data_IF_015052246704
#
_entry.id   IF_015052246704
#
_cell.length_a   1.000
_cell.length_b   1.000
_cell.length_c   1.000
_cell.angle_alpha   90.00
_cell.angle_beta   90.00
_cell.angle_gamma   90.00
#
_symmetry.space_group_name_H-M   'P 1'
#
loop_
_entity.id
_entity.type
_entity.pdbx_description
1 polymer ?
#
# COMPACT_ATOMS: atom_id res chain seq x y z
N UNK A 1 -36.99 -4.11 45.96
CA UNK A 1 -37.62 -3.71 44.16
C UNK A 1 -37.66 -1.75 44.52
N UNK A 2 -36.99 -1.12 44.78
CA UNK A 2 -36.86 0.01 44.69
C UNK A 2 -35.00 0.95 44.48
N UNK A 3 -34.22 -0.20 44.10
CA UNK A 3 -32.88 0.01 44.08
C UNK A 3 -32.28 -0.44 43.09
N UNK A 4 -33.63 -0.94 42.06
CA UNK A 4 -33.32 -1.62 40.85
C UNK A 4 -33.78 -0.62 39.77
N UNK A 5 -34.58 0.39 40.01
CA UNK A 5 -35.39 1.20 38.79
C UNK A 5 -34.16 2.03 38.75
N UNK A 6 -33.09 2.55 39.52
CA UNK A 6 -32.55 3.60 39.44
C UNK A 6 -31.54 3.35 38.28
N UNK A 7 -31.14 2.15 38.05
CA UNK A 7 -29.82 1.72 36.97
C UNK A 7 -30.18 1.76 35.54
N UNK A 8 -31.87 1.69 35.56
CA UNK A 8 -32.39 1.32 34.38
C UNK A 8 -32.61 3.22 33.73
N UNK A 9 -31.84 4.62 34.05
CA UNK A 9 -32.17 5.66 33.67
C UNK A 9 -30.60 6.42 32.65
N UNK A 10 -29.90 5.15 32.44
CA UNK A 10 -28.53 6.11 31.78
C UNK A 10 -28.61 5.17 30.40
N UNK A 11 -27.96 5.97 29.46
CA UNK A 11 -28.20 5.07 28.06
C UNK A 11 -27.34 4.32 27.32
N UNK A 12 -27.68 3.50 26.75
CA UNK A 12 -26.94 2.20 27.25
C UNK A 12 -25.83 2.01 26.13
N UNK A 13 -25.45 3.19 25.36
CA UNK A 13 -24.54 3.24 23.91
C UNK A 13 -23.40 3.55 24.47
N UNK A 14 -22.88 4.18 25.64
CA UNK A 14 -21.14 4.29 26.25
C UNK A 14 -20.67 2.95 26.84
N UNK A 15 -21.51 2.47 27.69
CA UNK A 15 -20.94 1.42 28.94
C UNK A 15 -20.30 0.36 27.71
N UNK A 16 -21.42 -0.17 27.26
CA UNK A 16 -20.74 -1.57 26.39
C UNK A 16 -19.66 -1.09 25.21
N UNK A 17 -20.01 -0.13 24.25
CA UNK A 17 -18.65 0.33 23.75
C UNK A 17 -16.99 0.50 24.65
N UNK A 18 -17.33 1.23 25.71
CA UNK A 18 -16.01 1.22 26.38
C UNK A 18 -15.57 0.27 27.19
N UNK A 19 -16.69 -0.61 27.40
CA UNK A 19 -16.44 -2.04 27.69
C UNK A 19 -15.59 -2.92 26.93
N UNK A 20 -16.50 -3.33 25.75
CA UNK A 20 -15.96 -4.14 24.47
C UNK A 20 -14.89 -3.72 24.09
N UNK A 21 -14.51 -2.36 23.35
CA UNK A 21 -13.83 -1.86 22.72
C UNK A 21 -12.47 -1.89 23.70
N UNK A 22 -12.51 -1.81 25.77
CA UNK A 22 -11.67 -1.90 26.39
C UNK A 22 -11.28 -2.98 26.91
N UNK A 23 -11.91 -4.49 26.41
CA UNK A 23 -11.37 -5.97 26.85
C UNK A 23 -10.70 -6.09 25.58
N UNK A 24 -10.89 -6.14 24.38
CA UNK A 24 -10.36 -6.44 23.35
C UNK A 24 -9.17 -5.48 23.35
N UNK A 25 -9.01 -4.53 23.00
CA UNK A 25 -7.76 -3.80 23.08
C UNK A 25 -6.95 -3.84 24.77
N UNK A 26 -7.20 -4.29 25.31
CA UNK A 26 -6.56 -4.33 26.92
C UNK A 26 -6.32 -6.19 26.94
N UNK A 27 -7.21 -6.75 26.14
CA UNK A 27 -6.25 -8.38 26.01
C UNK A 27 -5.08 -8.35 25.06
N UNK A 28 -5.32 -7.40 23.54
CA UNK A 28 -4.10 -7.60 22.91
C UNK A 28 -2.75 -6.85 23.48
N UNK A 29 -3.20 -5.54 24.24
CA UNK A 29 -2.20 -4.80 25.14
C UNK A 29 -1.79 -5.47 26.01
N UNK A 30 -2.46 -6.65 26.92
CA UNK A 30 -1.91 -7.48 28.04
C UNK A 30 -1.46 -9.12 27.12
N UNK A 31 -1.36 -9.46 26.09
CA UNK A 31 -0.63 -10.22 25.13
C UNK A 31 0.73 -9.75 24.63
N UNK A 32 0.50 -8.23 23.84
CA UNK A 32 1.82 -7.39 23.63
C UNK A 32 3.02 -7.38 24.76
N UNK A 33 2.62 -7.11 25.97
CA UNK A 33 3.20 -6.71 27.37
C UNK A 33 3.82 -8.22 27.75
N UNK A 34 2.85 -9.51 27.63
CA UNK A 34 3.40 -10.47 27.61
C UNK A 34 4.39 -10.88 27.18
N UNK A 35 4.27 -11.05 25.54
CA UNK A 35 5.47 -11.15 24.72
C UNK A 35 6.35 -9.99 24.87
N UNK A 36 6.70 -8.76 25.22
CA UNK A 36 7.92 -7.63 25.14
C UNK A 36 8.61 -8.40 26.43
N UNK A 37 8.31 -8.96 27.41
CA UNK A 37 8.55 -9.73 28.65
C UNK A 37 9.43 -10.81 29.11
N UNK A 38 8.94 -12.00 27.56
CA UNK A 38 9.43 -12.95 27.06
C UNK A 38 10.59 -13.37 26.46
N UNK A 39 10.77 -12.56 25.49
CA UNK A 39 12.00 -12.17 24.37
C UNK A 39 13.16 -11.66 25.05
N UNK A 40 13.31 -11.49 26.28
CA UNK A 40 14.73 -11.13 26.91
C UNK A 40 14.97 -11.44 28.15
N UNK A 41 15.40 -12.28 28.99
CA UNK A 41 16.48 -12.79 28.47
C UNK A 41 16.94 -13.92 29.55
N UNK A 42 17.28 -15.82 29.30
CA UNK A 42 17.41 -16.20 30.52
C UNK A 42 18.35 -16.28 31.06
N UNK A 43 17.37 -16.30 32.64
CA UNK A 43 18.04 -16.13 33.78
C UNK A 43 17.67 -16.83 35.07
N UNK A 44 17.25 -16.83 36.43
CA UNK A 44 17.14 -17.39 37.48
C UNK A 44 15.82 -16.52 38.43
N UNK A 45 15.31 -15.72 37.43
CA UNK A 45 14.31 -14.47 37.66
C UNK A 45 12.86 -15.27 37.28
N UNK A 46 12.98 -16.18 35.98
CA UNK A 46 11.85 -17.04 35.73
C UNK A 46 11.10 -17.96 36.92
N UNK A 47 11.87 -19.02 37.64
CA UNK A 47 11.57 -19.26 38.48
C UNK A 47 10.57 -18.81 39.55
N UNK A 48 10.96 -17.51 40.29
CA UNK A 48 10.18 -17.05 40.99
C UNK A 48 8.69 -16.15 40.20
N UNK A 49 8.81 -16.11 38.86
CA UNK A 49 7.58 -15.98 37.95
C UNK A 49 6.67 -16.69 37.86
N UNK A 50 7.35 -17.78 37.18
CA UNK A 50 6.24 -19.24 37.06
C UNK A 50 5.21 -18.85 38.19
N UNK A 51 6.11 -18.72 39.46
CA UNK A 51 5.06 -19.75 40.71
C UNK A 51 3.86 -17.85 41.02
N UNK A 52 4.03 -17.29 40.74
CA UNK A 52 3.21 -15.81 39.99
C UNK A 52 2.09 -15.76 38.77
N UNK A 53 2.39 -16.66 37.94
CA UNK A 53 2.01 -16.60 36.90
C UNK A 53 0.75 -18.19 36.93
N UNK A 54 0.96 -18.72 38.17
CA UNK A 54 0.06 -19.82 38.52
C UNK A 54 -0.63 -18.96 39.42
N UNK A 55 -0.79 -17.80 39.82
CA UNK A 55 -2.01 -17.28 41.08
C UNK A 55 -2.67 -15.80 39.92
N UNK A 56 -2.63 -16.24 38.97
CA UNK A 56 -3.49 -15.25 37.65
C UNK A 56 -5.15 -16.26 37.32
N UNK A 57 -6.43 -15.36 37.47
CA UNK A 57 -7.62 -15.95 37.50
C UNK A 57 -7.62 -16.75 36.28
N UNK A 58 -8.12 -17.98 36.41
CA UNK A 58 -8.18 -19.03 35.58
C UNK A 58 -8.97 -18.14 33.83
N UNK A 59 -7.34 -18.79 32.49
CA UNK A 59 -8.11 -18.23 31.44
C UNK A 59 -9.84 -18.60 31.12
N UNK A 60 -10.47 -19.47 31.89
CA UNK A 60 -11.62 -19.61 31.50
C UNK A 60 -12.73 -18.67 31.68
N UNK A 61 -12.48 -17.66 32.12
CA UNK A 61 -13.15 -16.62 32.97
C UNK A 61 -13.38 -15.81 31.28
N UNK A 62 -12.35 -15.28 30.88
CA UNK A 62 -12.73 -14.61 29.40
C UNK A 62 -13.31 -15.40 28.02
N UNK A 63 -13.17 -16.53 27.78
CA UNK A 63 -13.72 -17.39 27.27
C UNK A 63 -14.99 -17.41 27.16
N UNK A 64 -15.73 -17.91 28.65
CA UNK A 64 -16.88 -17.94 29.14
C UNK A 64 -17.49 -16.41 28.67
N UNK A 65 -17.14 -15.78 29.21
CA UNK A 65 -17.35 -14.22 29.05
C UNK A 65 -17.57 -13.71 27.35
N UNK A 66 -16.85 -14.42 26.15
CA UNK A 66 -16.78 -13.74 24.98
C UNK A 66 -18.12 -14.83 23.84
N UNK A 67 -18.09 -16.01 24.49
CA UNK A 67 -19.44 -16.67 24.56
C UNK A 67 -20.59 -16.25 24.42
N UNK A 68 -20.76 -15.87 26.34
CA UNK A 68 -21.52 -15.39 26.76
C UNK A 68 -21.82 -14.11 25.51
N UNK A 69 -21.50 -13.54 25.40
CA UNK A 69 -21.59 -12.27 25.09
C UNK A 69 -22.06 -12.65 23.25
N UNK A 70 -21.36 -13.48 22.33
CA UNK A 70 -21.68 -13.68 20.99
C UNK A 70 -23.40 -14.06 21.75
N UNK A 71 -24.17 -15.39 22.42
CA UNK A 71 -24.82 -15.71 22.71
C UNK A 71 -26.03 -14.68 22.80
N UNK A 72 -25.54 -13.52 23.52
CA UNK A 72 -26.46 -12.31 23.40
C UNK A 72 -26.57 -11.55 22.41
N UNK A 73 -25.62 -11.59 21.35
CA UNK A 73 -25.76 -11.40 20.20
C UNK A 73 -26.78 -11.85 19.51
N UNK A 74 -26.75 -12.95 19.51
CA UNK A 74 -27.31 -13.62 18.48
C UNK A 74 -29.02 -13.79 18.88
N UNK A 75 -29.52 -13.65 19.97
CA UNK A 75 -30.89 -13.25 20.83
C UNK A 75 -31.34 -11.93 19.89
N UNK A 76 -30.32 -11.21 20.50
CA UNK A 76 -30.47 -9.70 19.92
C UNK A 76 -30.96 -9.49 18.82
N UNK A 77 -29.95 -10.20 17.89
CA UNK A 77 -30.13 -10.11 16.28
C UNK A 77 -31.14 -10.50 15.91
N UNK A 78 -31.61 -12.03 16.34
CA UNK A 78 -33.15 -12.66 16.19
C UNK A 78 -34.10 -11.70 16.35
N UNK A 79 -34.19 -10.87 17.31
CA UNK A 79 -35.21 -9.84 17.71
C UNK A 79 -35.21 -8.43 16.79
N UNK A 80 -34.43 -8.21 16.64
CA UNK A 80 -33.89 -6.81 15.79
C UNK A 80 -34.26 -7.45 14.53
N UNK A 81 -34.21 -8.91 13.93
CA UNK A 81 -35.05 -9.29 12.43
C UNK A 81 -36.24 -9.30 12.59
N UNK A 82 -37.26 -9.04 13.43
CA UNK A 82 -38.54 -9.10 13.56
C UNK A 82 -38.97 -7.82 12.99
N UNK A 83 -38.01 -6.85 13.73
CA UNK A 83 -38.11 -5.63 13.49
C UNK A 83 -37.60 -4.50 12.08
N UNK A 84 -37.02 -5.58 11.34
CA UNK A 84 -35.62 -4.99 10.10
C UNK A 84 -36.50 -4.62 8.91
N UNK A 85 -37.31 -4.80 8.74
CA UNK A 85 -38.49 -4.09 7.85
C UNK A 85 -39.11 -2.81 8.20
N UNK A 86 -39.41 -2.74 9.46
CA UNK A 86 -39.71 -1.64 9.91
C UNK A 86 -39.96 -0.49 10.10
N UNK A 87 -38.05 0.12 10.06
CA UNK A 87 -37.90 1.10 9.89
C UNK A 87 -36.22 1.20 9.37
N UNK A 88 -36.13 2.51 8.32
CA UNK A 88 -34.52 2.37 8.08
C UNK A 88 -33.45 2.18 9.55
N UNK A 89 -33.92 3.07 10.35
CA UNK A 89 -32.64 2.76 11.99
C UNK A 89 -33.19 1.08 12.19
N UNK A 90 -33.91 0.52 12.10
CA UNK A 90 -34.25 -0.44 12.91
C UNK A 90 -33.12 -1.87 11.80
N UNK A 91 -33.18 -1.57 10.74
CA UNK A 91 -32.36 -2.19 9.81
C UNK A 91 -30.96 -1.86 9.85
N UNK A 92 -30.61 -0.63 10.14
CA UNK A 92 -28.96 0.03 10.28
C UNK A 92 -28.14 -0.80 11.64
N UNK A 93 -29.28 -0.93 12.54
CA UNK A 93 -29.34 -1.65 13.92
C UNK A 93 -28.73 -3.49 13.65
N UNK A 94 -29.62 -3.59 12.81
CA UNK A 94 -29.63 -5.17 13.09
C UNK A 94 -28.42 -5.46 11.55
N UNK A 95 -27.94 -4.68 10.91
CA UNK A 95 -26.75 -5.02 10.46
C UNK A 95 -25.55 -4.70 11.01
N UNK A 96 -25.45 -3.57 11.94
CA UNK A 96 -24.35 -3.41 12.70
C UNK A 96 -23.79 -4.60 14.06
N UNK A 97 -25.07 -5.50 14.27
CA UNK A 97 -25.17 -6.05 15.10
C UNK A 97 -24.62 -7.20 14.73
N UNK A 98 -25.18 -7.37 13.49
CA UNK A 98 -25.08 -8.75 12.59
C UNK A 98 -23.33 -8.87 11.90
N UNK A 99 -22.83 -7.45 11.62
CA UNK A 99 -21.38 -7.24 11.70
C UNK A 99 -20.20 -7.61 12.91
N UNK A 100 -20.76 -7.04 14.36
CA UNK A 100 -20.11 -7.35 15.52
C UNK A 100 -20.03 -8.70 15.72
N UNK A 101 -21.06 -9.55 15.28
CA UNK A 101 -21.01 -10.73 15.62
C UNK A 101 -20.40 -11.48 14.93
N UNK A 102 -20.31 -11.72 13.45
CA UNK A 102 -19.37 -12.14 12.70
C UNK A 102 -18.03 -11.79 13.15
N UNK A 103 -17.29 -10.78 13.33
CA UNK A 103 -16.16 -10.65 13.82
C UNK A 103 -15.51 -11.17 15.54
N UNK A 104 -16.57 -10.96 16.59
CA UNK A 104 -16.24 -11.88 17.68
C UNK A 104 -16.38 -13.52 17.12
N UNK A 105 -16.77 -13.78 16.01
CA UNK A 105 -17.12 -15.55 16.34
C UNK A 105 -15.62 -15.77 15.42
N UNK A 106 -14.93 -14.91 14.36
CA UNK A 106 -13.65 -14.89 14.10
C UNK A 106 -12.46 -14.58 15.33
N UNK A 107 -12.90 -13.76 16.33
CA UNK A 107 -11.88 -13.56 16.69
C UNK A 107 -12.08 -14.61 18.15
N UNK A 108 -13.23 -15.56 18.21
CA UNK A 108 -13.06 -16.94 19.28
C UNK A 108 -12.88 -18.09 18.48
N UNK A 109 -13.06 -17.86 17.06
CA UNK A 109 -12.26 -19.13 16.36
C UNK A 109 -10.54 -18.82 16.60
N UNK A 110 -9.80 -17.60 16.74
CA UNK A 110 -8.41 -17.84 16.19
C UNK A 110 -8.39 -18.20 18.11
N UNK A 111 -9.11 -17.63 19.07
CA UNK A 111 -8.76 -17.81 20.31
C UNK A 111 -9.36 -19.35 20.81
N UNK A 112 -10.01 -20.14 20.12
CA UNK A 112 -10.24 -21.88 20.23
C UNK A 112 -8.56 -22.45 19.64
N UNK A 113 -8.38 -21.83 18.35
CA UNK A 113 -6.98 -22.47 17.97
C UNK A 113 -5.97 -22.36 19.04
N UNK A 114 -5.89 -21.13 19.78
CA UNK A 114 -4.86 -20.97 20.85
C UNK A 114 -5.07 -21.82 21.60
N UNK A 115 -6.17 -22.08 22.07
CA UNK A 115 -6.52 -22.92 23.23
C UNK A 115 -6.03 -24.56 23.35
N UNK A 116 -6.73 -24.87 21.86
CA UNK A 116 -5.64 -26.24 21.09
C UNK A 116 -4.48 -26.27 20.73
N UNK A 117 -3.55 -25.57 21.75
CA UNK A 117 -2.37 -25.41 20.88
C UNK A 117 -2.31 -25.52 19.44
N UNK A 118 -3.04 -25.38 18.60
CA UNK A 118 -2.65 -25.86 17.04
C UNK A 118 -2.44 -24.56 16.04
N UNK A 119 -1.07 -24.65 16.40
CA UNK A 119 -0.49 -23.47 15.30
C UNK A 119 -0.11 -24.33 13.80
N UNK A 120 -0.47 -26.00 14.08
CA UNK A 120 -0.06 -26.56 12.30
C UNK A 120 -1.18 -26.20 11.42
N UNK A 121 -0.58 -25.67 10.43
CA UNK A 121 -1.42 -26.08 8.99
C UNK A 121 -2.75 -25.20 8.54
N UNK A 122 -3.58 -25.15 9.39
CA UNK A 122 -4.74 -24.35 9.43
C UNK A 122 -5.26 -23.12 9.24
N UNK A 123 -5.87 -22.30 8.65
CA UNK A 123 -5.62 -20.88 7.73
C UNK A 123 -6.83 -20.23 9.38
N UNK A 124 -6.45 -19.14 8.95
CA UNK A 124 -6.93 -18.18 10.59
C UNK A 124 -9.05 -17.78 9.49
N UNK A 125 -9.55 -17.85 10.50
CA UNK A 125 -11.15 -17.53 9.61
C UNK A 125 -11.04 -16.06 9.19
N UNK A 126 -10.31 -15.21 9.08
CA UNK A 126 -10.12 -14.00 8.53
C UNK A 126 -9.64 -14.48 7.32
N UNK A 127 -8.43 -15.06 6.71
CA UNK A 127 -8.06 -15.87 5.89
C UNK A 127 -8.99 -16.35 4.91
N UNK A 128 -10.04 -17.14 5.33
CA UNK A 128 -10.87 -17.74 5.09
C UNK A 128 -12.10 -17.14 4.15
N UNK A 129 -12.59 -15.84 5.09
CA UNK A 129 -13.47 -14.61 4.78
C UNK A 129 -13.13 -13.95 3.45
N UNK A 130 -11.48 -13.76 3.78
CA UNK A 130 -10.89 -12.91 2.69
C UNK A 130 -10.90 -14.01 1.59
N UNK A 131 -10.56 -15.45 1.46
CA UNK A 131 -10.63 -15.99 0.18
C UNK A 131 -11.93 -16.52 -0.26
N UNK A 132 -12.48 -16.45 0.11
CA UNK A 132 -14.15 -16.62 -0.08
C UNK A 132 -15.24 -15.83 -0.47
N UNK A 133 -14.27 -14.07 -1.37
CA UNK A 133 -14.56 -12.82 -1.62
C UNK A 133 -13.70 -13.26 -2.80
N UNK A 134 -12.38 -14.00 -3.28
CA UNK A 134 -11.79 -13.82 -4.03
C UNK A 134 -11.36 -15.17 -5.16
N UNK A 135 -12.26 -16.25 -4.28
CA UNK A 135 -11.61 -17.31 -5.53
C UNK A 135 -11.71 -17.26 -7.39
N UNK A 136 -12.24 -16.53 -7.55
CA UNK A 136 -12.40 -16.35 -8.93
C UNK A 136 -10.96 -15.92 -9.67
N UNK A 137 -10.03 -16.92 -10.39
CA UNK A 137 -9.14 -16.80 -10.78
C UNK A 137 -7.96 -16.39 -10.40
N UNK A 138 -6.80 -17.53 -9.68
CA UNK A 138 -5.93 -16.67 -9.42
C UNK A 138 -4.74 -17.40 -10.26
N UNK A 139 -4.17 -16.58 -11.24
CA UNK A 139 -2.97 -17.51 -12.04
C UNK A 139 -1.44 -17.06 -11.63
N UNK A 140 -0.03 -17.83 -12.07
CA UNK A 140 0.84 -17.89 -11.16
C UNK A 140 1.85 -17.37 -11.24
N UNK A 141 1.68 -15.85 -11.88
CA UNK A 141 2.77 -14.96 -12.67
C UNK A 141 2.50 -13.59 -11.43
N UNK A 142 2.57 -13.17 -10.76
CA UNK A 142 2.75 -11.72 -10.19
C UNK A 142 4.01 -11.22 -11.24
N UNK A 143 3.96 -10.43 -12.55
CA UNK A 143 4.44 -9.45 -12.66
C UNK A 143 4.48 -7.94 -12.16
N UNK A 144 3.71 -7.42 -11.37
CA UNK A 144 4.00 -6.43 -10.57
C UNK A 144 4.37 -6.54 -9.12
N UNK A 145 5.12 -4.99 -8.25
CA UNK A 145 4.97 -5.43 -7.50
C UNK A 145 3.37 -4.71 -6.68
N UNK A 146 3.14 -4.07 -6.94
CA UNK A 146 1.70 -3.42 -6.01
C UNK A 146 0.44 -4.51 -5.60
N UNK A 147 0.19 -4.07 -4.48
CA UNK A 147 -0.41 -4.83 -3.21
C UNK A 147 -1.62 -5.58 -4.44
N UNK A 148 -2.24 -4.22 -5.43
CA UNK A 148 -3.76 -4.59 -5.85
C UNK A 148 -3.54 -5.39 -6.62
N UNK A 149 -2.78 -5.89 -7.61
CA UNK A 149 -2.53 -6.44 -8.94
C UNK A 149 -3.12 -8.11 -8.50
N UNK A 150 -3.93 -8.32 -9.20
CA UNK A 150 -4.69 -9.78 -9.51
C UNK A 150 -4.46 -10.06 -10.76
N UNK A 151 -4.25 -11.17 -11.29
CA UNK A 151 -3.80 -11.79 -12.68
C UNK A 151 -5.23 -11.83 -13.85
N UNK A 152 -6.12 -11.61 -13.45
CA UNK A 152 -7.69 -11.55 -14.32
C UNK A 152 -6.97 -11.29 -15.67
N UNK A 153 -7.34 -11.23 -16.64
CA UNK A 153 -7.12 -11.00 -17.97
C UNK A 153 -8.62 -10.63 -18.13
N UNK A 154 -8.97 -8.75 -18.13
CA UNK A 154 -9.89 -8.02 -18.91
C UNK A 154 -9.32 -7.16 -19.63
N UNK A 155 -9.48 -6.92 -21.36
CA UNK A 155 -8.93 -5.96 -21.52
C UNK A 155 -9.89 -4.77 -21.30
N UNK A 156 -9.57 -4.03 -20.46
CA UNK A 156 -10.41 -3.00 -20.87
C UNK A 156 -9.57 -1.44 -21.55
N UNK A 157 -9.52 -1.51 -22.82
CA UNK A 157 -8.51 -0.03 -23.84
C UNK A 157 -9.75 0.90 -24.13
N UNK A 158 -11.19 0.79 -23.26
CA UNK A 158 -11.97 1.32 -24.10
C UNK A 158 -12.60 2.89 -22.63
N UNK A 159 -11.40 3.12 -22.32
CA UNK A 159 -12.52 3.89 -21.02
C UNK A 159 -10.89 5.45 -20.93
N UNK A 160 -10.52 6.01 -21.84
CA UNK A 160 -9.74 6.57 -21.89
C UNK A 160 -10.98 8.02 -22.47
N UNK A 161 -11.27 9.23 -21.90
CA UNK A 161 -11.13 10.43 -22.49
C UNK A 161 -10.84 10.96 -23.66
N UNK A 162 -11.13 10.96 -24.80
CA UNK A 162 -10.97 11.41 -25.94
C UNK A 162 -10.85 12.49 -26.23
N UNK A 163 -10.29 13.21 -25.36
CA UNK A 163 -10.29 14.68 -24.39
C UNK A 163 -9.15 15.11 -25.81
N UNK A 164 -9.97 15.90 -26.89
CA UNK A 164 -9.35 16.91 -28.20
C UNK A 164 -8.30 17.24 -27.93
N UNK A 165 -7.27 16.39 -27.89
CA UNK A 165 -6.05 16.81 -28.26
C UNK A 165 -5.15 17.74 -29.30
N UNK A 166 -6.47 18.25 -30.47
CA UNK A 166 -5.98 18.86 -31.32
C UNK A 166 -5.71 19.79 -31.48
N UNK A 167 -5.82 20.86 -30.27
CA UNK A 167 -5.11 22.28 -30.30
C UNK A 167 -3.68 22.54 -29.72
N UNK A 168 -2.62 21.91 -29.82
CA UNK A 168 -1.70 22.19 -29.88
C UNK A 168 -0.74 22.89 -30.65
N UNK A 169 -0.52 24.27 -30.80
CA UNK A 169 0.22 25.06 -32.19
C UNK A 169 1.21 24.61 -32.62
N UNK A 170 1.06 24.20 -33.92
CA UNK A 170 1.81 23.96 -35.00
C UNK A 170 3.35 25.44 -35.04
N UNK A 171 3.55 25.56 -33.81
CA UNK A 171 5.28 26.19 -34.00
C UNK A 171 6.22 25.13 -33.82
N UNK A 172 6.25 24.23 -34.48
CA UNK A 172 7.29 23.25 -34.83
C UNK A 172 8.75 24.18 -34.95
N UNK A 173 9.49 24.28 -33.89
CA UNK A 173 11.07 24.38 -33.27
C UNK A 173 11.70 23.51 -34.52
N UNK A 174 12.22 23.24 -35.36
CA UNK A 174 12.54 22.46 -36.44
C UNK A 174 14.25 21.56 -35.34
N UNK A 175 13.89 20.21 -34.60
CA UNK A 175 14.66 19.84 -33.48
C UNK A 175 15.60 19.29 -35.13
N UNK A 176 16.97 19.65 -35.54
CA UNK A 176 17.60 19.30 -36.14
C UNK A 176 17.72 18.07 -35.44
N UNK A 177 17.30 16.82 -35.76
CA UNK A 177 17.56 15.33 -36.11
C UNK A 177 19.69 15.18 -36.19
N UNK A 178 19.94 16.21 -37.18
CA UNK A 178 21.80 15.74 -37.18
C UNK A 178 22.10 15.77 -35.66
N UNK A 179 21.71 16.87 -34.91
CA UNK A 179 22.51 17.04 -33.56
C UNK A 179 22.93 16.44 -32.39
N UNK A 180 21.36 15.58 -32.07
CA UNK A 180 20.80 14.23 -31.34
C UNK A 180 21.87 13.21 -31.43
N UNK A 181 22.88 13.58 -31.29
CA UNK A 181 24.39 12.18 -31.39
C UNK A 181 23.76 11.32 -30.60
N UNK A 182 23.39 11.20 -29.38
CA UNK A 182 23.12 10.26 -28.16
C UNK A 182 21.76 9.54 -28.79
N UNK A 183 20.98 10.17 -28.94
CA UNK A 183 19.24 9.48 -29.24
C UNK A 183 19.46 8.79 -30.79
N UNK A 184 20.63 9.09 -31.67
CA UNK A 184 21.23 8.43 -33.12
C UNK A 184 21.90 6.97 -32.82
N UNK A 185 22.62 7.39 -31.43
CA UNK A 185 23.39 6.08 -31.17
C UNK A 185 22.35 4.76 -30.14
N UNK A 186 21.41 5.57 -29.43
CA UNK A 186 20.27 4.91 -28.95
C UNK A 186 19.57 3.84 -30.23
N UNK A 187 18.85 4.73 -31.29
CA UNK A 187 18.57 4.17 -32.51
C UNK A 187 19.07 2.94 -33.33
N UNK A 188 20.63 3.22 -32.90
CA UNK A 188 21.22 1.86 -33.71
C UNK A 188 21.37 1.14 -32.75
N UNK A 189 20.95 0.84 -31.22
CA UNK A 189 21.33 0.04 -30.32
C UNK A 189 19.72 -0.46 -30.43
N UNK A 190 18.61 0.00 -30.51
CA UNK A 190 17.38 -0.14 -30.37
C UNK A 190 17.02 -1.62 -31.92
N UNK A 191 17.67 -0.58 -33.22
CA UNK A 191 17.20 -1.49 -34.35
C UNK A 191 18.38 -3.28 -34.31
N UNK A 192 19.74 -3.13 -33.08
CA UNK A 192 20.39 -4.32 -32.85
C UNK A 192 19.23 -5.56 -32.22
N UNK A 193 18.54 -4.72 -31.16
CA UNK A 193 17.54 -5.38 -30.69
C UNK A 193 18.00 -5.75 -28.92
N UNK A 194 19.30 -4.68 -28.87
CA UNK A 194 20.10 -4.78 -27.50
C UNK A 194 19.19 -4.06 -26.29
N UNK A 195 17.93 -3.18 -27.00
CA UNK A 195 17.23 -2.55 -25.41
C UNK A 195 16.04 -3.48 -25.45
N UNK A 196 16.30 -4.14 -24.16
CA UNK A 196 15.07 -4.73 -23.57
C UNK A 196 14.32 -3.74 -22.53
N UNK A 197 12.93 -4.43 -22.20
CA UNK A 197 12.24 -3.32 -21.72
C UNK A 197 11.01 -4.83 -21.03
N UNK A 198 10.73 -4.02 -19.92
CA UNK A 198 9.38 -5.07 -19.40
C UNK A 198 8.14 -4.73 -19.97
N UNK A 199 7.73 -3.73 -19.97
CA UNK A 199 6.69 -2.87 -20.65
C UNK A 199 6.35 -1.76 -21.53
N UNK A 200 6.19 -2.00 -22.36
CA UNK A 200 5.76 -0.77 -23.35
C UNK A 200 5.15 0.69 -23.10
N UNK A 201 5.64 1.58 -22.86
CA UNK A 201 4.49 2.91 -22.85
C UNK A 201 4.86 3.75 -23.29
N UNK A 202 5.09 3.35 -24.67
CA UNK A 202 5.48 4.43 -25.78
C UNK A 202 3.96 5.32 -25.93
N UNK A 203 2.92 5.06 -26.09
CA UNK A 203 1.54 5.76 -25.67
C UNK A 203 1.52 6.69 -24.52
N UNK A 204 2.00 6.38 -23.36
CA UNK A 204 2.01 6.98 -22.08
C UNK A 204 3.20 8.39 -22.14
N UNK A 205 4.41 7.70 -23.16
CA UNK A 205 5.35 8.71 -23.23
C UNK A 205 5.18 9.73 -24.21
N UNK A 206 4.11 9.66 -24.71
CA UNK A 206 4.00 10.33 -25.81
C UNK A 206 4.92 10.49 -26.85
N UNK A 207 5.58 8.93 -27.51
CA UNK A 207 6.67 8.62 -28.37
C UNK A 207 5.92 8.38 -29.47
N UNK A 208 6.47 8.64 -30.75
CA UNK A 208 6.02 8.72 -32.05
C UNK A 208 5.63 6.88 -32.16
N UNK A 209 6.49 6.07 -31.59
CA UNK A 209 6.38 4.95 -31.99
C UNK A 209 7.60 4.17 -31.15
N UNK A 210 7.44 2.50 -30.99
CA UNK A 210 7.89 1.46 -29.99
C UNK A 210 9.23 1.72 -30.08
N UNK A 211 9.84 2.12 -30.86
CA UNK A 211 11.65 2.45 -31.31
C UNK A 211 12.13 3.70 -30.97
N UNK A 212 10.71 4.42 -30.98
CA UNK A 212 11.44 5.86 -30.49
C UNK A 212 11.50 6.00 -28.70
N UNK A 213 10.41 5.29 -28.47
CA UNK A 213 10.68 5.21 -26.92
C UNK A 213 11.71 4.48 -26.45
N UNK A 214 12.15 3.23 -26.57
CA UNK A 214 13.06 2.44 -26.51
C UNK A 214 14.73 3.51 -26.98
N UNK A 215 14.49 3.78 -27.83
CA UNK A 215 15.81 5.30 -28.40
C UNK A 215 15.58 5.90 -27.02
N UNK A 216 14.58 6.83 -26.97
CA UNK A 216 14.82 7.83 -25.53
C UNK A 216 14.99 7.05 -24.47
N UNK A 217 14.48 5.90 -23.80
CA UNK A 217 14.44 5.10 -23.00
C UNK A 217 16.06 4.81 -22.61
N UNK A 218 16.65 4.28 -23.47
CA UNK A 218 18.40 3.97 -23.54
C UNK A 218 19.28 5.30 -23.18
N UNK A 219 18.65 6.39 -23.86
CA UNK A 219 19.32 7.51 -23.12
C UNK A 219 19.25 8.01 -21.64
N UNK A 220 18.23 7.59 -21.22
CA UNK A 220 17.52 8.33 -20.34
C UNK A 220 17.90 7.07 -18.83
N UNK A 221 18.70 5.90 -19.50
CA UNK A 221 18.87 4.83 -18.33
C UNK A 221 20.15 5.79 -18.11
N UNK A 222 21.14 5.99 -19.01
CA UNK A 222 22.44 6.47 -19.07
C UNK A 222 22.39 7.71 -18.18
N UNK A 223 21.80 8.84 -18.45
CA UNK A 223 21.35 9.72 -17.57
C UNK A 223 21.15 9.49 -16.54
N UNK A 224 20.15 8.76 -15.88
CA UNK A 224 19.91 8.14 -14.67
C UNK A 224 21.37 7.62 -13.86
N UNK A 225 21.98 6.62 -14.56
CA UNK A 225 23.48 6.43 -14.07
C UNK A 225 23.92 6.90 -13.93
N UNK A 226 23.95 8.11 -14.36
CA UNK A 226 24.91 9.16 -14.59
C UNK A 226 24.90 10.09 -13.43
N UNK A 227 23.50 10.10 -13.06
CA UNK A 227 22.95 11.30 -11.79
C UNK A 227 22.85 10.37 -10.69
N UNK A 228 22.55 9.21 -10.62
CA UNK A 228 22.96 8.27 -9.21
C UNK A 228 24.55 8.35 -8.86
N UNK A 229 25.27 8.14 -9.49
CA UNK A 229 26.86 8.16 -9.22
C UNK A 229 27.47 8.91 -8.70
N UNK A 230 26.49 10.64 -8.73
CA UNK A 230 27.07 11.23 -7.63
C UNK A 230 26.60 11.20 -6.41
N UNK A 231 27.05 10.81 -5.20
CA UNK A 231 27.10 10.78 -4.06
C UNK A 231 25.61 11.71 -3.42
N UNK A 232 26.04 13.16 -3.67
CA UNK A 232 25.23 13.99 -2.95
C UNK A 232 23.90 14.02 -3.78
N UNK A 233 23.77 13.76 -4.74
CA UNK A 233 22.53 13.57 -5.90
C UNK A 233 21.89 12.67 -5.10
N UNK A 234 22.18 10.93 -5.04
CA UNK A 234 21.86 9.91 -4.75
C UNK A 234 21.29 10.07 -3.10
N UNK A 235 21.71 10.58 -2.00
CA UNK A 235 21.51 11.32 -1.07
C UNK A 235 20.03 11.77 -0.59
N UNK A 236 20.22 12.58 -1.76
CA UNK A 236 19.15 14.10 -1.65
C UNK A 236 17.71 13.25 -1.96
N UNK A 237 17.86 12.58 -2.82
CA UNK A 237 16.59 11.73 -3.79
C UNK A 237 16.36 10.72 -2.34
N UNK A 238 17.29 9.91 -1.82
CA UNK A 238 16.56 9.58 -0.86
C UNK A 238 16.02 9.80 0.49
N UNK A 239 16.50 11.29 0.47
CA UNK A 239 16.18 11.96 1.27
C UNK A 239 15.06 12.92 0.98
N UNK A 240 14.53 12.99 0.05
CA UNK A 240 13.28 13.44 -0.41
C UNK A 240 12.56 12.35 -0.88
N UNK A 241 12.57 11.18 -1.41
CA UNK A 241 11.17 10.04 -0.94
C UNK A 241 10.96 9.94 0.36
N UNK A 242 12.10 9.87 1.28
CA UNK A 242 11.47 9.40 2.71
C UNK A 242 10.56 10.90 3.18
N UNK A 243 11.15 12.02 2.99
CA UNK A 243 10.07 13.45 3.50
C UNK A 243 8.83 13.26 2.91
N UNK A 244 8.53 13.47 1.59
CA UNK A 244 7.40 13.32 0.55
C UNK A 244 6.41 12.33 1.31
N UNK A 245 6.42 11.08 1.28
CA UNK A 245 5.91 9.92 1.89
C UNK A 245 5.55 10.23 3.68
N UNK A 246 6.88 10.12 4.15
CA UNK A 246 5.77 11.05 5.83
C UNK A 246 4.87 12.05 6.25
N UNK A 247 5.48 13.17 4.92
CA UNK A 247 4.27 13.86 5.15
C UNK A 247 2.85 13.92 4.59
N UNK A 248 3.15 13.31 3.50
CA UNK A 248 1.44 12.63 2.70
C UNK A 248 0.74 11.69 3.95
N UNK A 249 1.54 10.89 5.28
CA UNK A 249 1.34 10.08 6.07
C UNK A 249 0.28 11.32 6.77
N UNK A 250 1.27 12.05 7.50
CA UNK A 250 0.83 13.31 8.63
C UNK A 250 -0.22 14.05 7.96
N UNK A 251 -0.28 13.97 6.99
CA UNK A 251 -1.81 14.66 5.86
C UNK A 251 -3.40 13.79 6.16
N UNK A 252 -2.70 12.41 6.35
CA UNK A 252 -3.81 11.83 6.68
C UNK A 252 -4.02 11.16 8.18
N UNK A 253 -3.27 12.06 9.29
CA UNK A 253 -3.52 12.00 10.02
C UNK A 253 -2.97 10.55 11.09
N UNK A 254 -1.91 9.98 10.31
CA UNK A 254 -1.23 8.58 10.75
C UNK A 254 0.45 9.23 11.27
N UNK A 255 0.73 8.31 11.94
CA UNK A 255 2.05 8.41 12.84
C UNK A 255 3.20 7.78 11.38
N UNK A 256 4.22 8.71 10.74
CA UNK A 256 4.99 8.07 10.12
C UNK A 256 6.44 7.36 10.69
N UNK A 257 6.04 7.08 12.21
CA UNK A 257 7.57 6.36 12.80
C UNK A 257 7.44 4.52 11.61
N UNK A 258 6.78 3.98 11.53
CA UNK A 258 6.71 2.65 11.07
C UNK A 258 7.15 2.66 9.54
N UNK A 259 6.95 3.52 8.87
CA UNK A 259 7.64 4.11 7.73
C UNK A 259 8.83 4.20 7.65
N UNK A 260 9.38 4.94 8.58
CA UNK A 260 10.54 5.23 8.94
C UNK A 260 11.75 4.39 9.11
N UNK A 261 11.35 3.87 9.89
CA UNK A 261 11.77 2.02 10.57
C UNK A 261 12.19 1.40 9.04
N UNK A 262 10.53 1.04 8.14
CA UNK A 262 10.65 0.27 7.12
C UNK A 262 11.66 0.48 5.75
N UNK A 263 11.48 2.18 5.45
CA UNK A 263 12.52 2.90 4.52
C UNK A 263 13.63 2.94 4.99
N UNK A 264 14.29 3.12 5.74
CA UNK A 264 15.49 2.96 6.26
C UNK A 264 15.77 1.79 6.25
N UNK A 265 15.42 0.76 6.98
CA UNK A 265 15.67 -1.09 6.42
C UNK A 265 15.99 -1.35 5.36
N UNK A 266 15.11 -0.63 4.30
CA UNK A 266 15.05 -0.86 2.88
C UNK A 266 16.51 -0.54 2.21
N UNK A 267 16.45 1.12 2.51
CA UNK A 267 17.76 1.57 2.29
C UNK A 267 19.57 1.12 2.36
N UNK A 268 19.10 0.72 3.87
CA UNK A 268 20.36 -0.42 4.52
C UNK A 268 20.80 -1.16 3.47
N UNK A 269 19.14 -2.03 3.28
CA UNK A 269 19.86 -3.25 2.73
C UNK A 269 20.39 -2.78 1.02
N UNK A 270 19.73 -2.11 0.19
CA UNK A 270 20.09 -1.45 -0.93
C UNK A 270 21.82 -0.97 -1.02
N UNK A 271 22.18 -0.33 0.04
CA UNK A 271 23.14 0.15 0.54
C UNK A 271 24.44 -1.13 0.61
N UNK A 272 24.17 -1.95 1.11
CA UNK A 272 24.62 -3.13 1.08
C UNK A 272 24.94 -3.53 -0.28
N UNK A 273 26.09 -3.71 -1.16
CA UNK A 273 26.53 -4.22 -1.86
C UNK A 273 26.46 -5.71 -2.78
N UNK A 274 26.96 -6.26 -1.49
CA UNK A 274 26.42 -8.15 -1.17
C UNK A 274 25.21 -8.44 -1.68
N UNK A 275 24.04 -7.77 -1.24
CA UNK A 275 22.52 -7.30 -1.97
C UNK A 275 22.25 -7.71 -2.92
N UNK A 276 22.98 -7.26 -4.27
CA UNK A 276 23.10 -6.79 -5.47
C UNK A 276 22.62 -7.63 -6.29
N UNK A 277 23.67 -8.87 -6.24
CA UNK A 277 23.07 -9.96 -6.96
C UNK A 277 21.78 -10.46 -6.54
N UNK A 278 21.55 -10.41 -5.42
CA UNK A 278 19.93 -11.00 -4.77
C UNK A 278 19.07 -10.51 -5.86
N UNK A 279 19.34 -9.29 -5.23
CA UNK A 279 18.33 -8.01 -5.98
C UNK A 279 18.31 -8.02 -7.29
N UNK A 280 19.19 -7.97 -8.47
CA UNK A 280 18.89 -8.35 -9.35
C UNK A 280 18.47 -9.98 -10.15
N UNK A 281 18.60 -11.07 -9.31
CA UNK A 281 17.71 -11.86 -9.97
C UNK A 281 16.63 -11.91 -9.50
N UNK A 282 15.90 -11.23 -8.17
CA UNK A 282 14.93 -11.17 -7.78
C UNK A 282 13.72 -10.41 -8.63
N UNK A 283 14.57 -9.34 -9.20
CA UNK A 283 13.91 -8.04 -10.28
C UNK A 283 14.20 -8.59 -11.86
N UNK A 284 14.73 -10.22 -12.44
CA UNK A 284 15.23 -10.30 -13.24
C UNK A 284 13.83 -11.29 -13.68
N UNK A 285 13.14 -11.69 -12.28
CA UNK A 285 12.32 -13.27 -11.80
C UNK A 285 10.64 -12.27 -12.06
N UNK A 286 10.84 -10.39 -12.08
CA UNK A 286 9.86 -9.88 -12.80
C UNK A 286 9.99 -9.23 -14.11
N UNK A 287 10.57 -9.63 -14.34
CA UNK A 287 10.74 -9.64 -16.20
C UNK A 287 11.96 -7.64 -16.14
N UNK A 288 12.17 -7.18 -14.88
CA UNK A 288 12.77 -5.98 -14.85
C UNK A 288 14.32 -6.43 -14.93
N UNK A 289 15.04 -6.80 -16.63
CA UNK A 289 15.74 -7.13 -16.73
C UNK A 289 17.10 -5.81 -16.54
N UNK A 290 17.04 -4.92 -16.70
CA UNK A 290 18.14 -3.82 -15.90
C UNK A 290 17.65 -3.20 -14.75
N UNK A 291 18.66 -3.37 -13.73
CA UNK A 291 18.86 -2.45 -12.63
C UNK A 291 18.79 -0.85 -12.58
N UNK A 292 17.88 -0.20 -13.21
CA UNK A 292 18.14 1.01 -13.50
C UNK A 292 17.19 2.11 -12.51
N UNK A 293 17.56 2.87 -12.42
CA UNK A 293 16.47 4.40 -11.68
C UNK A 293 14.95 4.06 -12.75
N UNK A 294 14.83 4.30 -13.40
CA UNK A 294 13.72 4.15 -14.66
C UNK A 294 13.17 3.06 -14.79
N UNK A 295 13.71 1.75 -14.52
CA UNK A 295 12.87 0.22 -14.76
C UNK A 295 12.60 0.03 -13.53
N UNK A 296 13.29 0.19 -11.99
CA UNK A 296 12.74 -0.15 -10.86
C UNK A 296 11.50 0.66 -10.23
N UNK A 297 12.19 2.25 -10.21
CA UNK A 297 11.21 3.03 -9.30
C UNK A 297 10.42 3.93 -10.29
N UNK A 298 10.64 3.82 -11.16
CA UNK A 298 9.69 4.87 -12.38
C UNK A 298 8.58 3.47 -12.96
N UNK A 299 9.19 2.70 -13.78
CA UNK A 299 8.19 1.80 -14.62
C UNK A 299 7.92 0.91 -13.21
N UNK A 300 8.22 0.34 -12.62
CA UNK A 300 8.06 -1.40 -11.45
C UNK A 300 7.60 -0.80 -10.78
N UNK A 301 7.59 0.32 -9.97
CA UNK A 301 7.24 0.69 -8.76
C UNK A 301 5.97 1.26 -9.11
N UNK A 302 6.20 3.09 -9.58
CA UNK A 302 4.92 3.66 -9.40
C UNK A 302 4.12 4.08 -10.49
N UNK A 303 4.66 3.79 -11.84
CA UNK A 303 3.94 3.99 -12.85
C UNK A 303 2.72 2.25 -12.71
N UNK A 304 3.35 1.72 -12.52
CA UNK A 304 2.14 0.13 -11.91
C UNK A 304 1.85 0.31 -10.79
N UNK A 305 1.83 0.79 -9.64
CA UNK A 305 1.17 1.12 -8.54
C UNK A 305 -0.09 1.98 -8.70
N UNK A 306 0.52 2.94 -9.51
CA UNK A 306 -0.82 4.23 -10.16
C UNK A 306 -1.50 3.29 -11.11
N UNK A 307 -1.25 2.56 -11.94
CA UNK A 307 -2.03 1.21 -12.89
C UNK A 307 -3.22 0.43 -11.99
N UNK A 308 -2.22 0.00 -11.13
CA UNK A 308 -3.42 -0.83 -9.93
C UNK A 308 -4.18 -0.09 -9.44
N UNK A 309 -3.64 0.95 -8.98
CA UNK A 309 -5.02 1.74 -8.36
C UNK A 309 -5.79 2.69 -9.04
N UNK A 310 -6.13 2.39 -10.25
CA UNK A 310 -6.85 2.71 -11.59
C UNK A 310 -8.13 1.66 -11.42
N UNK A 311 -7.84 0.35 -11.32
CA UNK A 311 -8.32 -0.49 -10.96
C UNK A 311 -8.00 -1.57 -10.09
N UNK A 312 -9.27 -1.26 -9.04
CA UNK A 312 -8.73 -1.86 -7.39
C UNK A 312 -9.20 -3.21 -7.83
N UNK A 313 -9.04 -4.16 -6.73
CA UNK A 313 -10.01 -5.19 -6.60
C UNK A 313 -11.42 -4.85 -5.45
N UNK A 314 -12.56 -6.03 -7.06
CA UNK A 314 -13.79 -5.71 -6.40
C UNK A 314 -14.36 -5.25 -5.53
N UNK A 315 -13.86 -6.11 -4.06
CA UNK A 315 -13.92 -6.03 -2.73
C UNK A 315 -13.76 -4.45 -1.99
N UNK A 316 -12.46 -3.81 -3.04
CA UNK A 316 -11.92 -2.96 -2.28
C UNK A 316 -12.76 -1.66 -2.67
N UNK A 317 -13.13 -1.78 -3.61
CA UNK A 317 -14.82 -0.89 -5.07
C UNK A 317 -15.93 -0.91 -4.05
N UNK A 318 -16.18 -2.49 -3.70
CA UNK A 318 -17.31 -2.21 -2.57
C UNK A 318 -17.34 -1.99 -1.49
N UNK A 319 -16.68 -2.32 -0.75
CA UNK A 319 -16.35 -1.57 0.51
C UNK A 319 -16.46 -0.10 0.31
N UNK A 320 -15.52 1.17 -0.72
CA UNK A 320 -15.91 1.95 -0.62
C UNK A 320 -17.11 2.33 -0.70
N UNK A 321 -17.81 1.88 -2.06
CA UNK A 321 -19.26 2.22 -2.82
C UNK A 321 -20.07 1.68 -1.64
N UNK A 322 -19.69 1.30 -0.61
CA UNK A 322 -20.57 0.84 0.32
C UNK A 322 -20.60 2.34 2.13
N UNK A 323 -21.79 3.29 1.45
CA UNK A 323 -21.81 4.24 2.25
C UNK A 323 -22.24 3.99 3.73
N UNK A 324 -22.72 2.75 3.66
CA UNK A 324 -23.36 2.59 5.28
C UNK A 324 -22.21 1.85 6.22
N UNK A 325 -20.87 2.12 5.47
CA UNK A 325 -19.71 1.83 6.36
C UNK A 325 -18.68 3.25 7.12
N UNK A 326 -18.96 2.92 8.52
CA UNK A 326 -17.90 4.02 8.84
C UNK A 326 -16.42 4.22 8.35
N UNK A 327 -15.98 5.25 8.73
CA UNK A 327 -14.40 5.77 7.86
C UNK A 327 -13.72 4.31 8.64
N UNK A 328 -13.33 4.33 10.21
CA UNK A 328 -12.39 3.35 10.56
C UNK A 328 -12.73 2.20 10.76
N UNK A 329 -14.38 1.29 10.18
CA UNK A 329 -14.72 0.43 9.36
C UNK A 329 -13.54 0.37 7.90
N UNK A 330 -14.00 1.19 7.32
CA UNK A 330 -13.14 0.68 6.03
C UNK A 330 -12.00 1.14 5.94
N UNK A 331 -11.19 1.93 6.69
CA UNK A 331 -9.90 2.16 6.94
C UNK A 331 -8.88 0.86 7.62
N UNK A 332 -10.00 0.17 9.02
CA UNK A 332 -9.14 -1.42 9.41
C UNK A 332 -9.52 -2.02 8.53
N UNK A 333 -10.77 -2.67 7.75
CA UNK A 333 -11.25 -3.63 6.80
C UNK A 333 -9.89 -3.54 5.62
N UNK A 334 -10.03 -2.10 4.70
CA UNK A 334 -8.54 -1.90 4.06
C UNK A 334 -7.59 -2.59 4.11
N UNK A 335 -6.89 -2.20 5.52
CA UNK A 335 -5.46 -2.31 6.42
C UNK A 335 -5.42 -3.76 6.52
N UNK A 336 -6.63 -4.68 6.71
CA UNK A 336 -6.41 -6.53 6.70
C UNK A 336 -6.45 -6.97 5.43
N UNK A 337 -7.14 -6.18 4.20
CA UNK A 337 -7.07 -6.82 3.08
C UNK A 337 -5.74 -6.84 2.65
N UNK A 338 -4.95 -5.84 2.70
CA UNK A 338 -3.78 -5.26 2.35
C UNK A 338 -2.94 -6.10 2.47
N UNK A 339 -2.77 -6.16 4.09
CA UNK A 339 -2.08 -7.18 4.98
C UNK A 339 -2.15 -8.25 4.37
N UNK A 340 -3.57 -9.19 4.58
CA UNK A 340 -3.80 -10.67 3.66
C UNK A 340 -3.15 -10.35 2.47
N UNK A 341 -3.26 -10.05 1.71
CA UNK A 341 -2.33 -9.76 0.20
C UNK A 341 -0.84 -10.03 0.53
N UNK A 342 -0.25 -8.89 1.22
CA UNK A 342 1.18 -9.00 1.69
C UNK A 342 1.49 -10.39 1.87
N UNK A 343 0.65 -10.89 2.79
CA UNK A 343 1.55 -12.03 3.41
C UNK A 343 1.18 -12.97 2.73
N UNK A 344 0.26 -13.31 1.71
CA UNK A 344 0.12 -14.15 0.73
C UNK A 344 1.11 -14.47 -0.31
N UNK A 345 1.26 -12.82 -0.69
CA UNK A 345 2.23 -12.45 -1.92
C UNK A 345 3.83 -12.88 -1.09
N UNK A 346 4.13 -12.94 -0.15
CA UNK A 346 5.62 -12.97 0.67
C UNK A 346 5.34 -14.62 0.82
N UNK A 347 4.62 -15.32 1.05
CA UNK A 347 4.74 -16.98 1.00
C UNK A 347 5.24 -17.71 -0.16
N UNK A 348 5.14 -16.90 -1.24
CA UNK A 348 5.90 -16.98 -2.93
C UNK A 348 7.10 -16.23 -2.64
N UNK A 349 7.78 -15.62 -1.89
CA UNK A 349 8.91 -14.81 -1.99
C UNK A 349 10.12 -15.87 -2.12
N UNK A 350 10.92 -16.07 -3.22
CA UNK A 350 11.90 -17.26 -2.90
C UNK A 350 13.31 -16.61 -2.01
N UNK A 351 13.23 -15.11 -1.46
CA UNK A 351 14.12 -14.78 -0.34
C UNK A 351 13.40 -13.91 0.28
N UNK A 352 13.21 -14.05 1.44
CA UNK A 352 11.48 -13.48 2.73
C UNK A 352 12.64 -12.09 3.19
N UNK A 353 14.02 -11.82 3.11
CA UNK A 353 14.58 -10.45 3.26
C UNK A 353 14.93 -10.17 2.26
N UNK A 354 14.76 -10.25 1.21
CA UNK A 354 14.94 -9.56 0.18
C UNK A 354 14.66 -8.18 -0.24
N UNK A 355 14.66 -7.71 -1.54
CA UNK A 355 14.48 -6.14 -1.99
C UNK A 355 13.15 -6.19 -1.51
N UNK A 356 12.57 -7.47 -2.62
CA UNK A 356 10.88 -7.40 -2.21
C UNK A 356 10.31 -7.38 -1.09
N UNK A 357 10.99 -8.32 -0.28
CA UNK A 357 10.27 -8.31 1.69
C UNK A 357 10.22 -6.90 2.05
N UNK A 358 11.29 -6.51 1.81
CA UNK A 358 11.74 -5.12 2.27
C UNK A 358 10.54 -4.03 2.19
N UNK A 359 10.39 -4.37 0.40
CA UNK A 359 9.25 -3.60 -0.13
C UNK A 359 8.32 -3.38 0.21
N UNK A 360 7.64 -4.94 0.44
CA UNK A 360 6.91 -5.28 0.76
C UNK A 360 6.18 -4.42 2.30
N UNK A 361 7.27 -4.41 3.26
CA UNK A 361 6.99 -3.65 4.11
C UNK A 361 6.14 -2.03 4.16
N UNK A 362 7.28 -1.41 3.06
CA UNK A 362 7.20 -0.54 2.94
C UNK A 362 5.21 0.06 2.77
N UNK A 363 5.18 -1.04 1.28
CA UNK A 363 3.92 -0.81 1.07
C UNK A 363 2.66 -1.15 2.06
N UNK A 364 2.86 -2.20 3.02
CA UNK A 364 1.73 -2.56 4.01
C UNK A 364 1.51 -1.08 4.69
N UNK A 365 2.46 -0.06 5.03
CA UNK A 365 2.22 1.40 5.49
C UNK A 365 1.57 2.34 4.59
N UNK A 366 2.18 2.06 3.13
CA UNK A 366 1.86 3.01 2.31
C UNK A 366 0.31 3.01 1.47
N UNK A 367 0.36 2.26 1.29
CA UNK A 367 -0.85 1.74 -0.07
C UNK A 367 -2.31 1.53 0.65
N UNK A 368 -2.14 1.24 1.99
CA UNK A 368 -3.87 1.56 2.54
C UNK A 368 -4.16 3.47 2.55
N UNK A 369 -3.15 3.81 2.82
CA UNK A 369 -3.11 5.61 3.04
C UNK A 369 -3.39 6.13 1.30
N UNK A 370 -2.69 5.44 0.34
CA UNK A 370 -2.97 5.82 -1.12
C UNK A 370 -4.32 5.52 -1.21
N UNK A 371 -4.91 4.22 -1.12
CA UNK A 371 -5.94 3.33 -1.50
C UNK A 371 -7.26 4.40 -0.98
N UNK A 372 -7.01 5.11 0.32
CA UNK A 372 -7.97 5.80 0.55
C UNK A 372 -7.93 7.14 0.37
N UNK A 373 -6.90 7.67 -0.11
CA UNK A 373 -6.66 8.71 -0.70
C UNK A 373 -7.66 8.68 -2.09
N UNK A 374 -7.41 7.64 -2.80
CA UNK A 374 -8.33 7.71 -4.34
C UNK A 374 -9.51 7.19 -4.18
N UNK A 375 -10.07 6.53 -3.20
CA UNK A 375 -11.70 5.97 -3.00
C UNK A 375 -12.11 5.97 -1.74
N UNK A 376 -11.95 6.91 -0.58
CA UNK A 376 -12.36 7.03 0.59
C UNK A 376 -12.85 8.02 0.69
N UNK A 377 -13.52 8.50 1.68
CA UNK A 377 -14.19 9.71 2.32
C UNK A 377 -12.87 10.51 3.20
N UNK A 378 -11.70 10.79 2.80
CA UNK A 378 -11.07 11.21 3.67
C UNK A 378 -10.91 12.77 3.39
N UNK A 379 -10.14 13.50 4.17
CA UNK A 379 -10.28 15.07 4.19
C UNK A 379 -9.90 15.31 2.40
N UNK A 380 -10.69 15.84 2.10
CA UNK A 380 -10.21 16.60 0.63
C UNK A 380 -8.42 17.30 0.15
N UNK A 381 -8.61 17.61 1.41
CA UNK A 381 -7.17 18.74 1.08
C UNK A 381 -6.25 17.23 0.87
N UNK A 382 -6.01 16.17 1.78
CA UNK A 382 -5.20 14.95 1.38
C UNK A 382 -4.92 14.04 0.45
N UNK A 383 -6.55 14.38 -0.12
CA UNK A 383 -6.36 13.78 -1.71
C UNK A 383 -6.62 14.41 -2.66
N UNK A 384 -6.53 15.58 -2.74
CA UNK A 384 -5.73 16.42 -3.59
C UNK A 384 -4.34 16.38 -3.22
N UNK A 385 -3.95 16.74 -2.24
CA UNK A 385 -2.49 15.98 -2.33
C UNK A 385 -1.78 14.76 -3.35
N UNK A 386 -2.73 14.07 -3.07
CA UNK A 386 -2.26 12.25 -3.21
C UNK A 386 -2.35 11.94 -5.41
N UNK A 387 -3.68 13.35 -4.86
CA UNK A 387 -3.49 13.41 -6.53
C UNK A 387 -2.53 13.96 -7.40
N UNK A 388 -2.22 15.09 -6.60
CA UNK A 388 -1.16 16.22 -7.10
C UNK A 388 0.20 15.38 -7.22
N UNK A 389 0.59 14.77 -6.32
CA UNK A 389 1.43 13.66 -6.12
C UNK A 389 1.47 12.99 -7.47
N UNK A 390 0.70 11.86 -7.88
CA UNK A 390 0.52 11.54 -8.90
C UNK A 390 0.80 12.38 -10.46
N UNK A 391 0.18 12.92 -10.43
CA UNK A 391 0.11 14.08 -11.41
C UNK A 391 1.60 14.42 -11.53
N UNK A 392 1.84 14.93 -10.50
CA UNK A 392 3.29 15.41 -10.63
C UNK A 392 4.64 14.31 -11.36
N UNK A 393 4.45 12.98 -10.44
CA UNK A 393 5.14 12.00 -11.17
C UNK A 393 4.74 11.75 -12.94
N UNK A 394 3.75 11.59 -13.43
CA UNK A 394 3.08 11.53 -14.55
C UNK A 394 3.66 12.69 -15.21
N UNK A 395 3.38 13.65 -14.98
CA UNK A 395 4.22 14.99 -16.03
C UNK A 395 5.60 15.42 -15.51
N UNK A 396 6.67 14.74 -14.59
CA UNK A 396 7.83 13.86 -14.89
C UNK A 396 8.39 13.49 -15.74
N UNK A 397 7.72 12.28 -16.07
CA UNK A 397 7.91 10.90 -17.44
C UNK A 397 7.13 11.78 -17.94
N UNK A 398 6.48 12.35 -18.51
CA UNK A 398 6.05 13.08 -19.76
C UNK A 398 7.14 14.03 -19.93
N UNK A 399 7.46 14.99 -19.49
CA UNK A 399 8.48 15.89 -19.65
C UNK A 399 10.06 15.39 -20.43
N UNK A 400 10.09 14.06 -19.59
CA UNK A 400 11.79 13.66 -19.72
C UNK A 400 11.88 12.92 -21.02
N UNK A 401 10.45 12.31 -21.60
CA UNK A 401 10.74 12.12 -22.87
C UNK A 401 10.98 13.27 -23.86
N UNK A 402 9.90 14.09 -23.84
CA UNK A 402 9.81 15.33 -24.63
C UNK A 402 11.17 16.18 -25.24
N UNK A 403 10.95 15.43 -26.10
CA UNK A 403 12.37 16.50 -26.37
C UNK A 403 12.86 17.66 -27.24
N UNK A 404 11.51 18.40 -26.55
CA UNK A 404 11.30 20.39 -26.87
C UNK A 404 11.67 20.04 -24.82
N UNK A 405 12.03 19.71 -23.93
CA UNK A 405 12.14 20.02 -22.68
C UNK A 405 13.40 19.11 -22.37
N UNK A 406 13.81 17.92 -22.62
CA UNK A 406 15.35 17.61 -22.41
C UNK A 406 16.22 17.30 -23.95
N UNK A 407 17.35 18.00 -23.69
CA UNK A 407 18.32 17.42 -24.75
C UNK A 407 19.02 16.04 -24.99
N UNK A 408 18.75 15.38 -25.82
CA UNK A 408 19.32 13.76 -26.68
C UNK A 408 20.79 14.27 -27.00
N UNK A 409 21.39 15.61 -27.04
CA UNK A 409 22.42 15.74 -27.20
C UNK A 409 23.60 14.77 -26.96
N UNK A 410 24.33 15.09 -25.86
CA UNK A 410 25.24 14.39 -24.89
C UNK A 410 24.47 13.76 -23.25
N UNK A 411 25.05 12.50 -22.78
CA UNK A 411 24.41 12.35 -21.60
C UNK A 411 24.42 13.13 -20.83
N UNK A 412 25.55 13.99 -20.95
CA UNK A 412 25.50 15.13 -19.41
C UNK A 412 24.67 16.04 -19.49
N UNK A 413 24.30 16.73 -21.01
CA UNK A 413 23.44 17.55 -21.24
C UNK A 413 21.94 16.65 -20.64
N UNK A 414 21.67 15.53 -20.77
CA UNK A 414 20.31 15.00 -20.69
C UNK A 414 20.29 14.68 -18.96
N UNK A 415 21.41 14.30 -18.76
CA UNK A 415 21.92 14.09 -17.17
C UNK A 415 21.36 15.52 -16.24
N UNK A 416 21.60 16.62 -16.69
CA UNK A 416 21.60 17.74 -16.22
C UNK A 416 20.11 18.34 -16.56
N UNK A 417 19.42 18.19 -17.51
CA UNK A 417 18.50 18.87 -17.75
C UNK A 417 16.94 17.50 -17.16
N UNK A 418 17.42 16.07 -16.68
CA UNK A 418 16.52 15.82 -16.42
C UNK A 418 16.37 15.62 -14.65
N UNK A 419 18.05 15.98 -13.94
CA UNK A 419 17.97 15.96 -12.56
C UNK A 419 17.11 17.04 -11.99
N UNK A 420 17.65 18.51 -13.12
CA UNK A 420 16.31 19.92 -12.80
C UNK A 420 15.13 19.48 -13.01
N UNK A 421 14.83 19.30 -13.76
CA UNK A 421 13.52 18.37 -13.99
C UNK A 421 12.80 18.01 -12.67
N UNK A 422 13.42 16.91 -12.32
CA UNK A 422 13.27 16.05 -11.21
C UNK A 422 13.18 16.89 -9.48
N UNK A 423 14.45 17.84 -9.64
CA UNK A 423 14.25 18.99 -8.36
C UNK A 423 13.29 19.43 -8.38
N UNK A 424 12.74 20.45 -9.84
CA UNK A 424 11.83 21.37 -9.61
C UNK A 424 10.24 20.46 -9.26
N UNK A 425 10.04 19.20 -9.53
CA UNK A 425 8.89 18.71 -9.44
C UNK A 425 8.88 17.98 -8.18
N UNK A 426 9.84 17.44 -7.41
CA UNK A 426 9.99 17.75 -5.79
C UNK A 426 9.94 18.82 -5.32
N UNK A 427 10.43 19.33 -5.58
CA UNK A 427 10.24 21.42 -4.71
C UNK A 427 9.15 21.52 -4.63
N UNK A 428 8.13 21.43 -5.69
CA UNK A 428 6.50 21.66 -6.05
C UNK A 428 5.97 21.01 -5.14
N UNK A 429 6.26 19.67 -5.20
CA UNK A 429 5.28 18.74 -4.10
C UNK A 429 5.71 19.51 -3.20
N UNK A 430 6.92 19.66 -2.65
CA UNK A 430 7.27 19.38 -1.27
C UNK A 430 6.79 21.11 -0.57
N UNK A 431 6.37 22.32 -1.58
CA UNK A 431 5.78 23.22 -1.37
C UNK A 431 4.21 23.02 -1.38
N UNK A 432 3.58 22.68 -1.93
CA UNK A 432 2.45 22.10 -2.44
C UNK A 432 1.99 21.49 -0.90
N UNK A 433 2.55 20.54 -0.13
CA UNK A 433 2.37 19.29 1.01
C UNK A 433 2.58 20.74 2.53
N UNK A 434 3.48 21.74 1.77
CA UNK A 434 3.83 22.33 2.96
C UNK A 434 2.68 23.22 3.44
N UNK A 435 1.92 23.80 2.21
CA UNK A 435 1.31 24.88 2.74
C UNK A 435 0.13 24.81 2.71
N UNK A 436 -0.33 23.33 2.59
CA UNK A 436 -1.43 22.72 2.72
C UNK A 436 -1.62 22.58 4.49
N UNK A 437 -2.72 23.02 5.23
CA UNK A 437 -2.83 22.63 6.59
C UNK A 437 -2.70 21.43 6.84
N UNK A 438 -2.60 20.96 7.66
CA UNK A 438 -2.65 19.60 8.87
C UNK A 438 -4.17 19.57 9.44
N UNK A 439 -5.36 18.46 9.18
CA UNK A 439 -6.09 18.54 9.53
C UNK A 439 -6.54 18.56 10.91
N UNK A 440 -6.90 19.71 11.91
CA UNK A 440 -6.84 19.30 12.95
C UNK A 440 -7.59 18.22 13.91
#
# INVERSE_FOLDING_TARGET
MSKLADHLSWPPSRKVLITLGGVASGLALFVYLKRRFTIRDGTESDRKISRRISRLPDEFEAFDGLETTILYLERLLQDLEKTRHSSEVDRNRYDLIHSILVRLRGARGDLEKFRKNDFGQERTATEDIARSLWSSNLSPKASTLSVLSDDTFFSAVDDLPSGNLTDLDSNSISIDFAELHLYREAARKVRKGLVKVRKLRTEFCGCDSDDDFLAKLYCLRLAFDKIVSDEKTRQWIITQGRVIFADLMRHDLKNPTDFYTAYDRLMQYLNDTSNFETTKRELELRKVEEVNIWDVLFDFVLLDSFDDLRKPPSAIVALFRNNFFSRSFKESTLSSLIWSMIKAKRTKLIVQDGFIGHFYDISQIVSPMLIFAYFGDGPKAFQELCIYFKEGIYAFVLEIFNTQKVRYTTVDELAEDVQRLLEIRLENMQVKISNELIPA
#
